data_IF_280399415267
#
_entry.id   IF_280399415267
#
_cell.length_a   1.000
_cell.length_b   1.000
_cell.length_c   1.000
_cell.angle_alpha   90.00
_cell.angle_beta   90.00
_cell.angle_gamma   90.00
#
_symmetry.space_group_name_H-M   'P 1'
#
loop_
_entity.id
_entity.type
_entity.pdbx_description
1 polymer ?
#
# COMPACT_ATOMS: atom_id res chain seq x y z
N UNK A 1 1.57 -16.66 -6.79
CA UNK A 1 1.92 -14.11 -6.32
C UNK A 1 1.78 -13.79 -7.80
N UNK A 2 2.56 -13.95 -8.73
CA UNK A 2 3.10 -13.78 -9.85
C UNK A 2 2.16 -13.54 -10.87
N UNK A 3 1.37 -13.75 -10.90
CA UNK A 3 -0.33 -13.94 -11.63
C UNK A 3 -0.64 -12.53 -11.27
N UNK A 4 -0.85 -12.13 -10.44
CA UNK A 4 -1.82 -11.19 -9.77
C UNK A 4 -1.24 -9.92 -10.01
N UNK A 5 0.33 -9.41 -10.15
CA UNK A 5 0.86 -8.55 -10.04
C UNK A 5 0.99 -8.21 -11.61
N UNK A 6 0.94 -9.30 -12.36
CA UNK A 6 1.15 -9.25 -14.13
C UNK A 6 -0.17 -9.13 -14.76
N UNK A 7 -1.44 -9.03 -14.19
CA UNK A 7 -2.63 -9.12 -14.33
C UNK A 7 -2.57 -7.72 -13.94
N UNK A 8 -3.12 -6.70 -12.35
CA UNK A 8 -2.82 -5.60 -12.64
C UNK A 8 -2.15 -4.62 -13.07
N UNK A 9 -1.44 -4.59 -13.79
CA UNK A 9 -0.79 -4.27 -15.07
C UNK A 9 -1.38 -3.93 -16.18
N UNK A 10 -1.11 -5.57 -16.73
CA UNK A 10 -2.48 -5.47 -17.77
C UNK A 10 -4.01 -4.83 -17.30
N UNK A 11 -4.68 -4.87 -16.58
CA UNK A 11 -5.96 -4.21 -16.18
C UNK A 11 -5.49 -2.60 -16.51
N UNK A 12 -4.23 -2.15 -16.54
CA UNK A 12 -4.36 -0.51 -16.83
C UNK A 12 -3.61 -0.18 -18.15
N UNK A 13 -3.24 -1.74 -18.81
CA UNK A 13 -2.46 -0.99 -19.90
C UNK A 13 -2.20 -2.15 -20.69
N UNK A 14 -2.56 -2.01 -22.40
CA UNK A 14 -2.46 -3.15 -23.45
C UNK A 14 -0.41 -2.96 -24.06
N UNK A 15 0.21 -3.90 -23.18
CA UNK A 15 1.18 -4.15 -23.88
C UNK A 15 1.30 -5.28 -24.57
N UNK A 16 2.35 -4.29 -25.46
CA UNK A 16 2.72 -5.72 -26.44
C UNK A 16 3.58 -6.93 -25.91
N UNK A 17 3.86 -7.62 -27.10
CA UNK A 17 4.65 -9.32 -26.44
C UNK A 17 6.19 -8.90 -26.41
N UNK A 18 6.80 -8.03 -26.53
CA UNK A 18 8.39 -7.41 -25.75
C UNK A 18 7.78 -7.12 -24.52
N UNK A 19 6.86 -5.93 -24.24
CA UNK A 19 6.79 -5.41 -23.07
C UNK A 19 5.92 -6.14 -22.20
N UNK A 20 5.22 -7.65 -22.51
CA UNK A 20 5.10 -8.32 -21.71
C UNK A 20 5.89 -9.43 -21.27
N UNK A 21 6.94 -9.71 -22.19
CA UNK A 21 8.06 -10.72 -21.73
C UNK A 21 9.04 -9.38 -20.60
N UNK A 22 9.48 -7.95 -20.55
CA UNK A 22 10.13 -7.94 -20.28
C UNK A 22 9.20 -7.68 -18.71
N UNK A 23 7.95 -7.42 -18.75
CA UNK A 23 7.63 -7.06 -17.07
C UNK A 23 7.41 -8.40 -16.74
N UNK A 24 7.22 -9.55 -17.37
CA UNK A 24 7.25 -11.17 -16.60
C UNK A 24 9.06 -11.39 -16.15
N UNK A 25 10.15 -11.12 -17.29
CA UNK A 25 11.20 -11.45 -16.82
C UNK A 25 11.72 -10.62 -14.98
N UNK A 26 11.41 -9.33 -15.19
CA UNK A 26 11.22 -8.19 -14.15
C UNK A 26 10.51 -8.43 -12.49
N UNK A 27 9.00 -9.31 -12.79
CA UNK A 27 8.25 -9.77 -12.03
C UNK A 27 8.98 -11.24 -11.03
N UNK A 28 9.41 -11.95 -12.18
CA UNK A 28 10.20 -13.50 -11.71
C UNK A 28 11.65 -13.06 -11.11
N UNK A 29 12.41 -11.78 -11.55
CA UNK A 29 13.42 -11.51 -10.64
C UNK A 29 12.84 -10.95 -9.45
N UNK A 30 11.84 -9.76 -9.01
CA UNK A 30 11.63 -9.56 -8.31
C UNK A 30 10.99 -10.51 -6.92
N UNK A 31 10.18 -11.61 -7.35
CA UNK A 31 9.70 -12.54 -6.54
C UNK A 31 11.10 -13.40 -5.96
N UNK A 32 12.12 -13.94 -6.88
CA UNK A 32 12.93 -14.57 -6.49
C UNK A 32 14.01 -13.68 -5.19
N UNK A 33 14.06 -12.42 -5.57
CA UNK A 33 14.87 -10.77 -4.62
C UNK A 33 13.96 -11.19 -2.90
N UNK A 34 12.56 -11.15 -3.36
CA UNK A 34 11.44 -10.65 -2.16
C UNK A 34 11.43 -11.74 -1.17
N UNK A 35 11.26 -13.28 -2.05
CA UNK A 35 11.40 -14.43 -1.50
C UNK A 35 12.74 -14.66 -0.68
N UNK A 36 13.82 -14.08 -1.39
CA UNK A 36 15.15 -14.58 -0.25
C UNK A 36 15.67 -13.24 0.50
N UNK A 37 15.07 -12.20 0.27
CA UNK A 37 15.17 -11.13 1.20
C UNK A 37 14.16 -10.63 2.24
N UNK A 38 13.31 -10.44 1.33
CA UNK A 38 11.59 -9.41 2.24
C UNK A 38 10.85 -10.41 3.27
N UNK A 39 10.75 -11.42 2.34
CA UNK A 39 9.76 -12.59 3.74
C UNK A 39 10.57 -12.91 5.08
N UNK A 40 12.02 -12.83 4.51
CA UNK A 40 12.66 -13.68 6.20
C UNK A 40 12.39 -12.44 7.23
N UNK A 41 12.51 -10.91 6.65
CA UNK A 41 12.57 -9.82 7.29
C UNK A 41 10.88 -9.45 7.60
N UNK A 42 9.95 -9.91 6.78
CA UNK A 42 8.29 -9.92 7.45
C UNK A 42 8.66 -11.09 8.20
N UNK A 43 8.56 -12.13 8.31
CA UNK A 43 8.94 -13.14 9.54
C UNK A 43 9.26 -12.52 10.94
N UNK A 44 10.23 -12.28 10.65
CA UNK A 44 10.85 -11.17 12.23
C UNK A 44 9.93 -10.22 12.51
N UNK A 45 9.49 -9.20 11.92
CA UNK A 45 8.83 -7.94 12.59
C UNK A 45 7.03 -8.82 12.80
N UNK A 46 6.54 -9.89 12.12
CA UNK A 46 5.28 -10.54 12.42
C UNK A 46 5.47 -11.28 13.68
N UNK A 47 6.71 -11.69 14.18
CA UNK A 47 6.90 -12.51 15.34
C UNK A 47 7.30 -10.99 16.06
N UNK A 48 8.19 -10.18 15.91
CA UNK A 48 7.99 -9.03 17.03
C UNK A 48 6.93 -8.68 17.16
N UNK A 49 5.74 -8.63 16.52
CA UNK A 49 4.21 -8.18 16.45
C UNK A 49 3.56 -8.89 18.07
N UNK A 50 3.87 -10.13 17.28
CA UNK A 50 3.36 -11.11 18.02
C UNK A 50 4.02 -11.39 19.60
N UNK A 51 4.90 -11.12 19.97
CA UNK A 51 5.54 -10.43 21.56
C UNK A 51 4.75 -9.68 22.13
N UNK A 52 4.74 -8.60 21.01
CA UNK A 52 4.27 -7.53 22.16
C UNK A 52 2.55 -7.47 21.79
N UNK A 53 2.00 -8.49 21.57
CA UNK A 53 0.56 -8.54 21.57
C UNK A 53 -0.42 -7.92 23.20
N UNK A 54 0.41 -8.49 24.13
CA UNK A 54 -0.38 -8.48 25.49
C UNK A 54 0.64 -6.65 25.97
N UNK A 55 1.25 -6.12 25.11
CA UNK A 55 1.68 -4.82 25.81
C UNK A 55 0.47 -4.07 25.27
N UNK A 56 0.19 -2.81 25.77
CA UNK A 56 -0.31 -1.71 25.45
C UNK A 56 0.04 -1.21 24.67
N UNK A 57 -0.37 -0.50 23.01
CA UNK A 57 -0.27 -0.43 22.14
C UNK A 57 -0.51 1.33 21.97
N UNK A 58 0.72 1.42 21.84
CA UNK A 58 1.16 3.00 21.93
C UNK A 58 1.11 3.98 20.89
N UNK A 59 1.07 5.07 20.93
CA UNK A 59 0.94 6.04 19.60
C UNK A 59 2.70 5.87 18.31
N UNK A 60 3.56 6.09 19.91
CA UNK A 60 4.86 5.89 19.06
C UNK A 60 5.13 4.64 18.79
N UNK A 61 4.81 3.41 19.04
CA UNK A 61 4.87 1.90 18.58
C UNK A 61 4.27 1.56 16.91
N UNK A 62 2.78 2.33 16.91
CA UNK A 62 1.95 3.12 15.61
C UNK A 62 2.87 3.71 15.01
N UNK A 63 3.87 4.83 14.76
CA UNK A 63 4.63 5.42 14.31
C UNK A 63 5.65 4.29 13.62
N UNK A 64 6.29 3.65 14.67
CA UNK A 64 7.51 3.07 14.37
C UNK A 64 6.82 1.95 13.11
N UNK A 65 5.83 1.08 13.72
CA UNK A 65 4.89 0.19 12.63
C UNK A 65 4.66 0.78 11.07
N UNK A 66 4.61 1.87 11.43
CA UNK A 66 4.27 2.69 10.05
C UNK A 66 5.58 2.85 9.23
N UNK A 67 6.53 3.10 9.71
CA UNK A 67 7.63 3.85 9.21
C UNK A 67 8.26 2.19 8.77
N UNK A 68 8.19 1.32 9.73
CA UNK A 68 8.88 0.06 9.20
C UNK A 68 8.41 -0.65 7.67
N UNK A 69 7.06 -0.59 8.06
CA UNK A 69 5.97 -0.51 6.66
C UNK A 69 6.43 0.09 5.51
N UNK A 70 6.34 1.12 5.62
CA UNK A 70 7.04 2.26 4.68
C UNK A 70 8.19 2.04 4.20
N UNK A 71 9.09 1.42 5.13
CA UNK A 71 10.80 1.31 4.57
C UNK A 71 11.18 -0.05 3.90
N UNK A 72 9.85 -0.64 4.20
CA UNK A 72 10.12 -2.14 3.22
C UNK A 72 9.31 -2.16 1.98
N UNK A 73 8.38 -1.18 1.95
CA UNK A 73 8.25 -0.60 0.92
C UNK A 73 8.73 0.16 -0.50
N UNK A 74 9.69 0.98 0.19
CA UNK A 74 10.59 1.90 -0.67
C UNK A 74 11.52 1.19 -0.86
N UNK A 75 12.57 -0.42 0.04
CA UNK A 75 12.97 -1.22 -0.81
C UNK A 75 13.00 -2.44 -1.86
N UNK A 76 11.04 -2.25 -1.86
CA UNK A 76 10.77 -3.24 -2.97
C UNK A 76 10.59 -2.10 -4.07
N UNK A 77 10.30 -0.89 -4.05
CA UNK A 77 10.19 -0.13 -5.37
C UNK A 77 11.87 -0.03 -5.78
N UNK A 78 12.45 0.64 -4.63
CA UNK A 78 13.84 0.68 -5.40
C UNK A 78 14.58 -0.87 -6.35
N UNK A 79 14.41 -2.25 -5.81
CA UNK A 79 14.69 -3.20 -6.53
C UNK A 79 13.94 -3.11 -7.38
N UNK A 80 12.19 -2.44 -7.57
CA UNK A 80 11.90 -2.96 -8.96
C UNK A 80 12.19 -1.52 -10.05
N UNK A 81 12.81 -0.28 -9.33
CA UNK A 81 12.68 0.43 -10.44
C UNK A 81 13.55 0.67 -11.69
N UNK A 82 14.82 0.21 -11.96
CA UNK A 82 15.04 -0.15 -13.18
C UNK A 82 14.19 -1.35 -14.01
N UNK A 83 13.78 -2.11 -13.57
CA UNK A 83 12.66 -2.55 -14.41
C UNK A 83 11.23 -1.80 -14.65
N UNK A 84 10.62 -0.97 -13.64
CA UNK A 84 9.75 -0.13 -14.33
C UNK A 84 10.22 1.14 -15.33
N UNK A 85 11.74 1.62 -15.00
CA UNK A 85 12.29 2.85 -16.36
C UNK A 85 12.15 2.32 -18.03
N UNK A 86 12.66 0.70 -17.78
CA UNK A 86 12.76 0.21 -18.79
C UNK A 86 11.60 -0.13 -19.44
N UNK A 87 10.16 -0.59 -18.65
CA UNK A 87 8.58 -0.89 -19.45
C UNK A 87 8.55 0.85 -19.66
N UNK A 88 8.87 1.68 -18.33
CA UNK A 88 7.98 3.66 -18.97
C UNK A 88 8.83 3.67 -20.17
N UNK A 89 9.97 3.47 -20.70
CA UNK A 89 10.68 4.37 -21.71
C UNK A 89 10.53 3.20 -23.20
N UNK A 90 9.81 2.18 -22.90
CA UNK A 90 9.18 1.48 -23.91
C UNK A 90 7.54 1.65 -24.26
N UNK A 91 6.84 2.37 -23.43
CA UNK A 91 5.77 3.05 -23.72
C UNK A 91 5.35 3.73 -24.90
N UNK A 92 4.70 3.85 -25.48
CA UNK A 92 4.31 4.42 -26.82
C UNK A 92 3.23 5.76 -26.16
N UNK A 93 2.54 6.55 -27.02
CA UNK A 93 2.25 7.79 -26.30
C UNK A 93 0.11 7.19 -26.35
N UNK A 94 -0.08 6.31 -27.19
CA UNK A 94 -1.30 5.67 -27.11
C UNK A 94 -1.52 4.86 -25.41
N UNK A 95 -0.55 4.18 -25.68
CA UNK A 95 -0.46 3.19 -24.22
C UNK A 95 -0.16 4.16 -22.94
N UNK A 96 0.18 5.08 -22.80
CA UNK A 96 0.48 6.23 -21.85
C UNK A 96 -0.69 7.00 -21.33
N UNK A 97 -1.18 7.22 -22.30
CA UNK A 97 -2.49 7.44 -22.38
C UNK A 97 -3.69 6.58 -21.43
N UNK A 98 -4.04 5.27 -22.37
CA UNK A 98 -4.58 4.70 -21.70
C UNK A 98 -4.18 3.98 -20.42
N UNK A 99 -2.90 4.17 -19.91
CA UNK A 99 -1.99 4.57 -18.60
C UNK A 99 -2.81 4.88 -17.87
N UNK A 100 -3.09 6.34 -17.85
CA UNK A 100 -3.31 7.39 -17.21
C UNK A 100 -4.72 7.70 -17.39
N UNK A 101 -5.51 7.47 -18.51
CA UNK A 101 -7.26 7.13 -17.91
C UNK A 101 -7.60 6.42 -17.36
N UNK A 102 -7.00 4.95 -17.21
CA UNK A 102 -7.38 3.90 -16.10
C UNK A 102 -7.04 4.42 -14.84
N UNK A 103 -5.67 4.30 -14.48
CA UNK A 103 -5.21 5.69 -12.65
C UNK A 103 -6.53 6.37 -12.87
N UNK A 104 -7.03 7.05 -13.38
CA UNK A 104 -7.81 8.36 -13.29
C UNK A 104 -9.00 7.64 -12.69
N UNK A 105 -9.77 7.15 -14.07
CA UNK A 105 -11.14 6.15 -13.30
C UNK A 105 -10.98 4.98 -12.53
N UNK A 106 -9.96 4.31 -12.01
CA UNK A 106 -9.29 3.87 -10.88
C UNK A 106 -9.69 4.30 -9.49
N UNK A 107 -9.22 6.19 -9.04
CA UNK A 107 -8.78 6.95 -8.41
C UNK A 107 -10.54 7.75 -8.22
N UNK A 108 -11.22 7.77 -8.72
CA UNK A 108 -11.97 8.56 -8.91
C UNK A 108 -13.28 7.80 -8.63
N UNK A 109 -13.54 6.14 -8.91
CA UNK A 109 -14.13 4.95 -8.50
C UNK A 109 -13.49 5.04 -6.95
N UNK A 110 -12.91 5.36 -6.94
CA UNK A 110 -12.15 4.76 -5.55
C UNK A 110 -12.94 6.29 -4.63
N UNK A 111 -12.96 7.26 -4.66
CA UNK A 111 -13.04 8.49 -4.30
C UNK A 111 -14.50 8.54 -4.30
N UNK A 112 -15.05 8.40 -4.92
CA UNK A 112 -16.84 8.54 -5.38
C UNK A 112 -17.73 8.51 -4.50
N UNK A 113 -17.46 7.21 -3.45
CA UNK A 113 -18.26 6.87 -2.33
C UNK A 113 -17.95 8.32 -0.97
N UNK A 114 -16.74 8.61 -1.17
CA UNK A 114 -16.66 9.47 0.32
C UNK A 114 -16.51 11.43 -0.63
N UNK A 115 -16.88 10.99 -1.33
CA UNK A 115 -17.57 12.49 -2.43
C UNK A 115 -18.85 13.01 -2.40
N UNK A 116 -19.96 12.08 -1.86
CA UNK A 116 -21.23 12.01 -1.07
C UNK A 116 -21.28 12.78 -0.06
N UNK A 117 -22.29 13.02 0.61
CA UNK A 117 -22.85 13.63 1.83
C UNK A 117 -22.34 12.90 2.87
N UNK A 118 -22.56 13.86 4.40
CA UNK A 118 -21.64 13.28 5.57
C UNK A 118 -21.83 11.81 5.87
N UNK A 119 -23.39 11.71 6.23
CA UNK A 119 -24.13 10.19 6.53
C UNK A 119 -23.43 8.96 5.50
N UNK A 120 -23.49 9.23 4.24
CA UNK A 120 -22.63 8.65 3.64
C UNK A 120 -21.13 8.46 3.46
N UNK A 121 -20.06 9.48 3.86
CA UNK A 121 -18.70 9.51 4.26
C UNK A 121 -19.01 8.74 4.99
N UNK A 122 -19.36 8.69 6.53
CA UNK A 122 -19.62 7.89 7.64
C UNK A 122 -19.50 6.43 7.39
N UNK A 123 -20.65 5.74 6.66
CA UNK A 123 -20.68 4.58 6.20
C UNK A 123 -19.58 3.69 5.71
N UNK A 124 -19.62 4.68 4.60
CA UNK A 124 -18.52 4.20 3.96
C UNK A 124 -16.85 4.18 5.14
N UNK A 125 -16.47 5.12 5.56
CA UNK A 125 -15.39 5.16 6.48
C UNK A 125 -15.33 3.53 7.41
N UNK A 126 -16.80 3.39 8.07
CA UNK A 126 -17.06 2.38 8.58
C UNK A 126 -17.36 1.08 7.81
N UNK A 127 -17.61 0.83 7.05
CA UNK A 127 -17.85 -0.19 5.97
C UNK A 127 -16.32 -0.41 5.57
N UNK A 128 -15.67 -0.05 5.41
CA UNK A 128 -14.02 0.18 4.67
C UNK A 128 -13.34 -0.72 5.90
N UNK A 129 -13.14 0.13 7.17
CA UNK A 129 -12.63 -0.06 8.40
C UNK A 129 -12.73 -1.71 8.95
N UNK A 130 -13.93 -1.82 9.36
CA UNK A 130 -14.87 -2.96 9.55
C UNK A 130 -14.41 -3.82 8.93
N UNK A 131 -14.41 -3.32 7.60
CA UNK A 131 -13.94 -4.99 6.55
C UNK A 131 -12.76 -5.14 6.62
N UNK A 132 -11.70 -4.20 6.60
CA UNK A 132 -10.68 -4.48 7.31
C UNK A 132 -10.01 -5.35 8.30
N UNK A 133 -10.21 -4.74 9.70
CA UNK A 133 -10.14 -5.58 10.67
C UNK A 133 -10.72 -6.90 11.05
N UNK A 134 -12.14 -6.97 10.49
CA UNK A 134 -12.71 -8.00 10.56
C UNK A 134 -11.73 -9.72 10.22
N UNK A 135 -10.79 -9.46 9.24
CA UNK A 135 -9.82 -10.63 8.94
C UNK A 135 -9.22 -11.28 10.32
N UNK A 136 -8.86 -10.03 11.27
CA UNK A 136 -7.82 -9.79 12.36
C UNK A 136 -8.51 -10.15 13.36
N UNK A 137 -9.46 -9.59 13.85
CA UNK A 137 -10.41 -9.76 15.25
C UNK A 137 -11.58 -9.98 14.68
N UNK A 138 -12.01 -10.74 13.49
CA UNK A 138 -13.52 -10.97 13.63
C UNK A 138 -14.50 -10.02 13.75
N UNK A 139 -15.32 -10.56 13.96
CA UNK A 139 -16.40 -9.46 13.91
C UNK A 139 -17.00 -8.38 15.45
N UNK A 140 -16.52 -6.83 15.02
CA UNK A 140 -16.32 -6.42 16.53
C UNK A 140 -17.80 -6.40 17.39
N UNK A 141 -17.63 -5.89 18.36
CA UNK A 141 -18.66 -5.58 19.36
C UNK A 141 -19.27 -4.95 19.13
N UNK A 142 -20.36 -4.58 19.96
CA UNK A 142 -21.39 -3.60 19.61
C UNK A 142 -20.58 -1.95 20.50
N UNK A 143 -19.96 -2.11 21.22
CA UNK A 143 -18.60 -1.15 21.59
C UNK A 143 -18.09 -0.92 20.84
N UNK A 144 -16.81 -1.94 20.38
CA UNK A 144 -16.08 -1.76 19.00
C UNK A 144 -16.90 -0.83 18.09
N UNK A 145 -17.97 -1.08 17.24
CA UNK A 145 -19.01 -0.12 16.59
C UNK A 145 -19.20 1.16 16.47
N UNK A 146 -19.30 1.24 18.32
CA UNK A 146 -19.57 2.90 18.55
C UNK A 146 -17.92 3.29 18.31
N UNK A 147 -16.79 2.89 18.75
CA UNK A 147 -15.59 2.92 18.47
C UNK A 147 -15.31 3.73 16.64
N UNK A 148 -15.83 2.75 16.03
CA UNK A 148 -15.62 3.12 15.18
C UNK A 148 -16.32 4.04 13.94
N UNK A 149 -17.48 4.09 14.88
CA UNK A 149 -18.43 4.65 14.08
C UNK A 149 -18.16 6.57 14.87
N UNK A 150 -17.71 6.89 16.41
CA UNK A 150 -17.27 8.44 16.59
C UNK A 150 -16.05 8.30 15.75
N UNK A 151 -14.95 7.31 15.59
CA UNK A 151 -14.11 7.67 14.79
C UNK A 151 -14.07 8.21 13.31
N UNK A 152 -15.02 7.41 12.91
CA UNK A 152 -15.60 7.94 10.99
C UNK A 152 -16.06 9.29 11.51
N UNK A 153 -17.41 9.73 12.33
CA UNK A 153 -17.44 11.17 12.35
C UNK A 153 -16.34 11.88 12.39
N UNK A 154 -15.24 12.08 13.23
CA UNK A 154 -14.23 12.86 13.82
C UNK A 154 -13.01 12.97 12.72
N UNK A 155 -12.95 12.47 11.31
CA UNK A 155 -12.14 12.45 10.04
C UNK A 155 -12.57 13.20 9.11
N UNK A 156 -11.64 14.44 8.69
CA UNK A 156 -11.63 15.28 7.62
C UNK A 156 -11.78 14.70 6.36
N UNK A 157 -12.61 15.27 5.69
CA UNK A 157 -12.68 14.67 3.87
C UNK A 157 -11.31 14.88 3.40
N UNK A 158 -10.90 13.92 2.80
CA UNK A 158 -9.93 14.18 1.90
C UNK A 158 -9.82 13.44 0.42
N UNK A 159 -11.10 13.38 0.18
CA UNK A 159 -11.35 12.69 -1.06
C UNK A 159 -11.00 13.69 -2.21
N UNK A 160 -11.41 15.49 -1.85
CA UNK A 160 -11.34 16.12 -2.72
C UNK A 160 -9.64 16.21 -3.02
N UNK A 161 -8.75 16.47 -2.20
CA UNK A 161 -7.44 16.51 -1.77
C UNK A 161 -6.98 15.25 -2.44
N UNK A 162 -7.78 13.83 -2.35
CA UNK A 162 -6.78 13.24 -3.10
C UNK A 162 -6.96 13.17 -4.89
N UNK A 163 -8.27 13.32 -5.19
CA UNK A 163 -8.65 13.58 -6.60
C UNK A 163 -7.67 14.69 -7.22
N UNK A 164 -7.41 15.85 -6.38
CA UNK A 164 -6.59 17.08 -6.70
C UNK A 164 -5.10 16.71 -6.49
N UNK A 165 -4.66 15.77 -6.21
CA UNK A 165 -3.34 15.19 -6.13
C UNK A 165 -3.11 14.25 -7.30
N UNK A 166 -4.23 13.73 -7.62
CA UNK A 166 -3.99 12.56 -8.35
C UNK A 166 -3.81 13.39 -9.81
N UNK A 167 -4.48 14.48 -10.39
CA UNK A 167 -4.09 15.33 -11.61
C UNK A 167 -3.03 15.97 -11.72
N UNK A 168 -2.64 16.51 -10.13
CA UNK A 168 -1.11 17.10 -10.34
C UNK A 168 -0.18 16.28 -10.62
N UNK A 169 -0.59 14.91 -10.57
CA UNK A 169 0.55 13.78 -10.63
C UNK A 169 0.63 13.37 -12.17
N UNK A 170 -0.72 13.22 -12.73
CA UNK A 170 -0.49 12.75 -13.96
C UNK A 170 -0.15 14.69 -14.76
N UNK A 171 -0.06 15.37 -14.59
CA UNK A 171 0.69 16.82 -15.30
C UNK A 171 2.33 16.25 -15.65
N UNK A 172 2.77 15.77 -13.76
CA UNK A 172 4.21 15.99 -13.63
C UNK A 172 4.56 14.36 -14.30
N UNK A 173 3.90 13.40 -14.36
CA UNK A 173 4.37 11.91 -14.97
C UNK A 173 4.20 12.03 -16.44
N UNK A 174 3.22 13.00 -17.04
CA UNK A 174 3.53 13.33 -18.29
C UNK A 174 4.36 14.24 -18.83
N UNK A 175 4.81 15.26 -18.13
CA UNK A 175 6.13 15.91 -18.12
C UNK A 175 7.43 15.08 -18.27
N UNK A 176 7.50 14.11 -17.57
CA UNK A 176 8.62 12.69 -17.47
C UNK A 176 8.18 11.80 -18.69
N UNK A 177 7.02 11.67 -19.03
CA UNK A 177 6.85 11.05 -20.63
C UNK A 177 7.51 11.35 -21.19
N UNK A 178 7.00 12.71 -21.77
CA UNK A 178 7.76 13.48 -22.94
C UNK A 178 9.21 13.61 -23.14
N UNK A 179 9.58 13.62 -21.81
CA UNK A 179 11.43 13.58 -21.82
C UNK A 179 11.58 12.31 -21.59
N UNK A 180 11.27 11.31 -21.76
CA UNK A 180 11.86 10.11 -21.00
C UNK A 180 13.15 9.64 -22.04
N UNK A 181 13.09 10.38 -23.57
CA UNK A 181 14.31 9.68 -24.40
C UNK A 181 15.75 11.15 -24.46
N UNK A 182 15.02 11.81 -23.52
CA UNK A 182 16.22 13.36 -23.29
C UNK A 182 16.98 12.62 -22.19
N UNK A 183 16.06 12.01 -21.13
CA UNK A 183 16.95 11.91 -19.81
C UNK A 183 17.80 10.87 -20.25
N UNK A 184 18.95 10.59 -19.38
CA UNK A 184 19.91 9.23 -18.94
C UNK A 184 18.95 8.44 -17.91
N UNK A 185 19.45 7.25 -17.83
CA UNK A 185 18.11 5.87 -16.59
C UNK A 185 18.92 6.42 -15.59
N UNK A 186 19.53 7.01 -15.05
CA UNK A 186 19.86 7.83 -13.08
C UNK A 186 18.77 8.59 -13.22
N UNK A 187 18.45 9.75 -14.03
CA UNK A 187 17.80 10.91 -13.88
C UNK A 187 16.56 10.09 -13.99
N UNK A 188 15.97 9.47 -14.93
CA UNK A 188 14.82 9.09 -15.05
C UNK A 188 14.30 8.45 -13.73
N UNK A 189 15.01 7.44 -13.55
CA UNK A 189 14.61 6.23 -12.28
C UNK A 189 15.11 7.49 -10.94
N UNK A 190 15.51 8.72 -10.76
CA UNK A 190 15.10 9.20 -9.60
C UNK A 190 13.86 10.03 -9.73
N UNK A 191 13.39 10.75 -10.76
CA UNK A 191 12.46 11.50 -10.99
C UNK A 191 11.04 10.69 -10.91
N UNK A 192 11.47 9.42 -11.24
CA UNK A 192 10.40 8.01 -11.41
C UNK A 192 10.18 7.57 -9.99
N UNK A 193 11.15 7.24 -9.26
CA UNK A 193 11.21 6.81 -7.50
C UNK A 193 10.12 8.40 -6.59
N UNK A 194 10.39 9.94 -7.23
CA UNK A 194 9.82 10.51 -6.98
C UNK A 194 8.39 10.59 -7.11
N UNK A 195 8.05 10.61 -7.76
CA UNK A 195 6.33 10.38 -8.85
C UNK A 195 5.99 9.38 -8.21
N UNK A 196 6.61 8.00 -7.53
CA UNK A 196 5.83 6.41 -7.15
C UNK A 196 5.89 7.14 -5.41
N UNK A 197 6.78 7.47 -4.46
CA UNK A 197 6.47 8.05 -3.27
C UNK A 197 5.78 8.84 -3.16
N UNK A 198 5.17 9.88 -4.15
CA UNK A 198 4.37 10.94 -3.64
C UNK A 198 4.90 12.70 -3.13
N UNK A 199 4.38 13.49 -3.82
CA UNK A 199 5.53 14.60 -3.23
C UNK A 199 4.84 14.69 -2.19
N UNK A 200 4.93 15.48 -1.05
CA UNK A 200 4.59 15.95 0.36
C UNK A 200 4.62 17.11 0.01
N UNK A 201 5.87 17.62 -0.62
CA UNK A 201 6.23 19.27 0.00
C UNK A 201 4.34 20.15 -1.07
N UNK A 202 4.20 19.84 -1.83
CA UNK A 202 3.00 20.33 -2.47
C UNK A 202 1.28 20.55 -1.87
N UNK A 203 1.52 20.48 -0.67
CA UNK A 203 0.52 20.27 0.61
C UNK A 203 0.37 21.33 1.10
N UNK A 204 -1.14 22.24 1.38
CA UNK A 204 -1.06 23.38 2.13
C UNK A 204 -0.96 23.18 3.65
N UNK A 205 -0.77 23.92 4.38
CA UNK A 205 -0.74 23.68 5.97
C UNK A 205 -2.12 23.25 6.14
N UNK A 206 -3.14 23.64 5.89
CA UNK A 206 -4.58 23.15 6.00
C UNK A 206 -4.70 21.15 5.77
N UNK A 207 -4.21 21.14 4.61
CA UNK A 207 -4.35 19.68 4.24
C UNK A 207 -3.16 18.73 4.90
N UNK A 208 -2.02 19.62 5.21
CA UNK A 208 -1.03 18.91 6.10
C UNK A 208 -1.45 18.50 7.10
N UNK A 209 -2.43 19.60 8.28
CA UNK A 209 -3.02 19.33 9.23
C UNK A 209 -4.17 18.55 9.20
N UNK A 210 -5.03 18.86 8.41
CA UNK A 210 -6.02 17.78 8.29
C UNK A 210 -5.48 15.99 7.96
N UNK A 211 -4.35 15.31 7.00
CA UNK A 211 -4.36 14.51 7.37
C UNK A 211 -3.72 14.09 8.54
N UNK A 212 -2.51 14.76 9.35
CA UNK A 212 -2.14 14.54 10.27
C UNK A 212 -3.02 14.12 11.81
N UNK A 213 -4.07 14.82 11.91
CA UNK A 213 -5.42 15.09 12.28
C UNK A 213 -5.93 13.39 12.24
N UNK A 214 -6.53 13.08 10.83
CA UNK A 214 -6.90 11.77 10.51
C UNK A 214 -6.55 10.49 11.00
N UNK A 215 -4.71 10.37 10.65
CA UNK A 215 -3.99 9.62 11.20
C UNK A 215 -4.31 9.48 12.85
N UNK A 216 -3.59 10.95 13.63
CA UNK A 216 -4.14 10.98 15.04
C UNK A 216 -5.20 9.79 15.47
N UNK A 217 -6.35 10.64 15.00
CA UNK A 217 -7.54 9.41 14.68
C UNK A 217 -7.68 8.47 15.12
N UNK A 218 -7.24 7.71 13.73
CA UNK A 218 -6.79 6.55 13.35
C UNK A 218 -5.76 5.74 14.64
N UNK A 219 -4.76 6.23 14.83
CA UNK A 219 -4.31 6.00 16.31
C UNK A 219 -4.60 5.27 17.49
N UNK A 220 -5.50 6.63 17.64
CA UNK A 220 -6.41 6.46 18.96
C UNK A 220 -7.17 5.35 18.76
N UNK A 221 -8.39 5.40 17.67
CA UNK A 221 -8.93 4.10 17.27
C UNK A 221 -8.39 2.91 17.52
N UNK A 222 -7.03 2.69 16.85
CA UNK A 222 -6.32 1.64 16.84
C UNK A 222 -5.99 1.40 18.15
N UNK A 223 -5.64 1.78 19.72
CA UNK A 223 -4.95 1.94 20.51
C UNK A 223 -6.42 1.50 21.39
N UNK A 224 -7.59 1.81 20.96
CA UNK A 224 -8.81 1.92 22.21
C UNK A 224 -9.55 0.46 21.53
N UNK A 225 -9.34 0.04 20.29
CA UNK A 225 -9.70 -1.16 19.46
C UNK A 225 -8.73 -2.44 20.56
N UNK A 226 -7.91 -2.63 20.49
CA UNK A 226 -6.69 -3.00 21.58
C UNK A 226 -7.12 -3.36 22.67
N UNK A 227 -7.28 -2.53 23.73
CA UNK A 227 -7.62 -1.93 24.69
C UNK A 227 -9.45 -2.64 24.63
N UNK A 228 -10.12 -2.88 24.05
CA UNK A 228 -11.24 -3.66 23.97
C UNK A 228 -10.87 -5.00 23.23
N UNK A 229 -10.23 -5.31 22.96
CA UNK A 229 -10.35 -6.80 22.42
C UNK A 229 -10.57 -8.16 23.52
N UNK A 230 -11.33 -8.76 23.23
CA UNK A 230 -12.21 -9.62 23.81
C UNK A 230 -11.43 -10.92 23.97
N UNK A 231 -11.16 -12.05 24.96
CA UNK A 231 -10.58 -13.05 24.56
C UNK A 231 -10.48 -13.91 23.20
N UNK A 232 -11.50 -13.87 22.78
CA UNK A 232 -11.34 -14.61 21.60
C UNK A 232 -11.00 -13.73 20.71
N UNK A 233 -11.09 -12.80 20.61
CA UNK A 233 -10.51 -11.48 19.40
C UNK A 233 -9.11 -11.54 19.40
N UNK A 234 -8.46 -11.58 20.62
CA UNK A 234 -7.11 -11.52 21.20
C UNK A 234 -6.42 -13.16 20.29
N UNK A 235 -7.00 -14.26 21.38
CA UNK A 235 -6.47 -15.65 20.05
C UNK A 235 -6.93 -15.38 18.92
N UNK A 236 -7.78 -15.15 18.37
CA UNK A 236 -7.68 -14.74 16.40
C UNK A 236 -6.51 -13.77 15.98
N UNK A 237 -6.24 -12.71 16.73
CA UNK A 237 -4.85 -11.71 16.36
C UNK A 237 -3.74 -12.62 16.32
N UNK A 238 -3.68 -13.71 17.41
CA UNK A 238 -2.45 -14.32 17.58
C UNK A 238 -2.56 -15.51 16.58
N UNK A 239 -3.17 -16.22 16.29
CA UNK A 239 -3.36 -17.04 15.35
C UNK A 239 -3.11 -16.53 13.83
N UNK A 240 -3.32 -15.14 13.07
CA UNK A 240 -3.33 -14.72 12.46
C UNK A 240 -1.97 -14.17 12.16
N UNK A 241 -0.81 -13.48 13.30
CA UNK A 241 -0.02 -13.54 13.08
C UNK A 241 1.06 -15.03 13.14
N UNK A 242 0.09 -15.67 13.89
CA UNK A 242 1.24 -17.16 13.72
C UNK A 242 1.07 -17.71 11.89
N UNK A 243 0.00 -17.55 12.13
CA UNK A 243 0.08 -18.26 10.16
C UNK A 243 0.84 -17.18 9.28
N UNK A 244 1.09 -15.98 9.65
CA UNK A 244 1.93 -15.26 8.35
C UNK A 244 3.12 -15.74 8.73
N UNK A 245 3.58 -15.66 10.12
CA UNK A 245 4.83 -16.05 10.41
C UNK A 245 5.08 -17.13 9.94
N UNK A 246 4.17 -18.37 10.39
CA UNK A 246 4.57 -19.46 9.34
C UNK A 246 4.61 -19.63 7.56
N UNK A 247 3.56 -18.94 7.16
CA UNK A 247 3.78 -18.84 5.81
C UNK A 247 4.96 -17.95 5.42
N UNK A 248 5.34 -17.04 5.81
CA UNK A 248 6.63 -16.06 5.40
C UNK A 248 7.71 -16.91 5.56
N UNK A 249 7.92 -17.81 6.72
CA UNK A 249 9.16 -18.79 6.79
C UNK A 249 9.25 -19.82 5.51
N UNK A 250 8.32 -20.37 5.77
CA UNK A 250 7.71 -21.64 4.47
C UNK A 250 7.79 -21.20 2.80
N UNK A 251 7.90 -19.86 2.29
CA UNK A 251 8.03 -19.40 1.44
C UNK A 251 9.24 -19.28 1.13
N UNK A 252 10.21 -18.62 1.95
CA UNK A 252 11.09 -18.50 2.03
C UNK A 252 12.58 -19.26 2.07
N UNK A 253 11.51 -20.49 2.92
CA UNK A 253 12.93 -21.76 2.97
C UNK A 253 12.87 -22.62 1.68
N UNK A 254 11.89 -22.70 0.49
CA UNK A 254 11.34 -23.14 -0.14
C UNK A 254 12.47 -23.11 -1.49
N UNK A 255 13.50 -21.92 -1.32
CA UNK A 255 14.52 -21.37 -2.42
C UNK A 255 15.83 -21.73 -1.36
N UNK A 256 16.37 -21.59 -0.33
CA UNK A 256 17.21 -22.06 0.30
C UNK A 256 17.59 -23.97 -0.29
N UNK A 257 16.32 -24.28 -0.03
CA UNK A 257 16.60 -26.08 -0.97
C UNK A 257 16.67 -26.18 -2.11
N UNK A 258 16.70 -25.17 -2.87
CA UNK A 258 16.65 -25.19 -4.88
C UNK A 258 18.25 -24.67 -4.55
N UNK A 259 18.65 -23.45 -3.72
CA UNK A 259 20.08 -22.99 -4.07
C UNK A 259 21.19 -23.97 -3.90
N UNK A 260 20.51 -25.27 -2.56
CA UNK A 260 22.02 -25.94 -2.36
C UNK A 260 21.76 -27.34 -3.24
N UNK A 261 20.36 -27.12 -4.47
CA UNK A 261 20.54 -28.18 -5.02
C UNK A 261 21.56 -28.47 -7.03
N UNK A 262 21.70 -27.10 -6.56
CA UNK A 262 22.23 -26.66 -8.45
C UNK A 262 23.59 -26.21 -7.32
#
# INVERSE_FOLDING_TARGET
>A
MDWWLSWTVRDYVDLNKSQRQLLETQLDEFHRWHQQTQLKQYASFVEQLSTELDQPLTEDRLQTLNQDIQQHWLESLDYLMPGIDQLFVSLDSEQWQQLLDNITESQEEYARPFLKNEQQRIKQREKRFTKGTKRWIGKPSAQQQLMIHQWAQQLHPTAQLSLARQAQWNLDATELFDQRHDLDSDTRQRRLRQLLIGDKDNLTAEDQQALSDNRQQTYQLLMDLQRSLTEKQQGKLRQQLINYHADFRFLSSKFDDIALAQ
#
